data_IF_264696122060
#
_entry.id   IF_264696122060
#
_cell.length_a   1.000
_cell.length_b   1.000
_cell.length_c   1.000
_cell.angle_alpha   90.00
_cell.angle_beta   90.00
_cell.angle_gamma   90.00
#
_symmetry.space_group_name_H-M   'P 1'
#
loop_
_entity.id
_entity.type
_entity.pdbx_description
1 polymer ?
#
# COMPACT_ATOMS: atom_id res chain seq x y z
N UNK A 1 18.93 -10.13 -9.11
CA UNK A 1 18.90 -10.03 -8.91
C UNK A 1 18.31 -9.20 -8.71
N UNK A 2 17.89 -9.34 -8.55
CA UNK A 2 16.97 -8.66 -8.63
C UNK A 2 16.37 -7.56 -8.01
N UNK A 3 15.61 -7.38 -8.28
CA UNK A 3 14.58 -6.89 -8.60
C UNK A 3 14.26 -6.37 -7.14
N UNK A 4 14.08 -5.01 -6.57
CA UNK A 4 13.69 -5.24 -5.44
C UNK A 4 12.50 -3.97 -5.32
N UNK A 5 12.35 -3.47 -6.22
CA UNK A 5 11.40 -2.43 -6.55
C UNK A 5 9.78 -2.95 -6.61
N UNK A 6 8.99 -2.39 -5.70
CA UNK A 6 7.64 -2.94 -5.34
C UNK A 6 6.64 -1.53 -6.18
N UNK A 7 5.76 -1.70 -6.66
CA UNK A 7 4.63 -0.89 -6.64
C UNK A 7 3.56 -0.84 -5.46
N UNK A 8 3.20 0.41 -5.61
CA UNK A 8 2.06 0.46 -4.27
C UNK A 8 1.14 -0.19 -4.39
N UNK A 9 0.84 -1.25 -5.05
CA UNK A 9 -0.56 -2.22 -5.05
C UNK A 9 0.35 -3.60 -4.20
N UNK A 10 1.75 -4.12 -4.76
CA UNK A 10 2.78 -4.92 -4.16
C UNK A 10 3.09 -4.36 -2.85
N UNK A 11 3.04 -2.95 -2.41
CA UNK A 11 3.56 -3.31 -1.37
C UNK A 11 2.38 -3.08 -0.26
N UNK A 12 1.22 -2.86 -0.82
CA UNK A 12 -0.03 -2.93 0.06
C UNK A 12 -0.50 -4.04 -0.24
N UNK A 13 -0.38 -5.30 -0.85
CA UNK A 13 -0.35 -6.42 -0.37
C UNK A 13 0.10 -7.04 0.56
N UNK A 14 1.95 -6.92 0.91
CA UNK A 14 2.78 -7.69 1.60
C UNK A 14 2.44 -7.02 2.67
N UNK A 15 2.44 -5.15 2.71
CA UNK A 15 1.94 -4.63 4.16
C UNK A 15 0.68 -5.54 5.19
N UNK A 16 -0.52 -5.44 4.09
CA UNK A 16 -2.00 -6.23 4.73
C UNK A 16 -1.50 -7.69 4.98
N UNK A 17 -0.60 -8.35 4.35
CA UNK A 17 -0.39 -9.37 4.85
C UNK A 17 0.45 -9.87 6.15
N UNK A 18 1.46 -8.95 6.24
CA UNK A 18 2.32 -8.81 7.43
C UNK A 18 1.55 -8.62 8.61
N UNK A 19 0.64 -7.90 8.80
CA UNK A 19 -0.18 -7.52 9.85
C UNK A 19 -1.66 -8.49 9.85
N UNK A 20 -1.58 -9.40 9.13
CA UNK A 20 -2.61 -10.72 9.50
C UNK A 20 -4.05 -10.32 9.18
N UNK A 21 -3.80 -9.07 8.07
CA UNK A 21 -4.99 -8.53 7.85
C UNK A 21 -6.02 -9.14 6.42
N UNK A 22 -6.85 -9.12 6.40
CA UNK A 22 -7.85 -9.90 5.14
C UNK A 22 -8.41 -8.51 4.37
N UNK A 23 -8.45 -8.44 3.36
CA UNK A 23 -8.80 -7.45 2.45
C UNK A 23 -9.96 -6.84 3.12
N UNK A 24 -10.98 -7.26 3.65
CA UNK A 24 -12.26 -7.19 4.56
C UNK A 24 -11.55 -6.21 5.22
N UNK A 25 -10.84 -6.66 6.22
CA UNK A 25 -10.48 -6.58 7.31
C UNK A 25 -9.80 -5.15 7.36
N UNK A 26 -9.54 -4.92 6.22
CA UNK A 26 -8.41 -3.43 5.90
C UNK A 26 -9.24 -2.58 5.59
N UNK A 27 -10.32 -2.97 4.53
CA UNK A 27 -11.49 -2.05 4.30
C UNK A 27 -12.12 -1.37 5.52
N UNK A 28 -12.56 -2.25 6.34
CA UNK A 28 -13.02 -1.73 7.96
C UNK A 28 -12.07 -0.54 8.24
N UNK A 29 -11.34 -0.78 8.22
CA UNK A 29 -10.25 0.09 8.95
C UNK A 29 -9.83 1.34 8.74
N UNK A 30 -10.30 1.20 7.40
CA UNK A 30 -9.80 2.49 6.29
C UNK A 30 -11.68 2.93 6.04
N UNK A 31 -12.50 2.15 6.53
CA UNK A 31 -13.64 2.81 5.92
C UNK A 31 -14.48 2.54 4.51
N UNK A 32 -13.71 1.90 4.31
CA UNK A 32 -14.28 1.29 2.42
C UNK A 32 -14.49 -0.27 2.46
N UNK A 33 -14.84 -0.28 1.16
CA UNK A 33 -15.21 -1.76 1.21
C UNK A 33 -14.51 -2.42 0.41
N UNK A 34 -14.45 -3.97 0.43
CA UNK A 34 -13.37 -4.69 0.37
C UNK A 34 -12.84 -4.62 -0.95
N UNK A 35 -13.87 -4.64 -1.98
CA UNK A 35 -13.99 -4.17 -3.56
C UNK A 35 -12.87 -2.69 -3.93
N UNK A 36 -12.76 -2.00 -2.86
CA UNK A 36 -12.01 -0.93 -3.07
C UNK A 36 -10.70 -1.05 -2.77
N UNK A 37 -10.39 -2.28 -2.13
CA UNK A 37 -9.04 -2.73 -1.25
C UNK A 37 -8.98 -3.56 -2.37
N UNK A 38 -9.73 -4.23 -3.02
CA UNK A 38 -9.42 -5.30 -4.13
C UNK A 38 -8.62 -4.53 -5.35
N UNK A 39 -9.46 -3.42 -5.85
CA UNK A 39 -9.12 -2.79 -6.40
C UNK A 39 -7.48 -1.69 -6.63
N UNK A 40 -7.06 -1.48 -5.11
CA UNK A 40 -6.06 -1.01 -4.99
C UNK A 40 -4.82 -1.90 -5.47
N UNK A 41 -4.99 -3.04 -5.03
CA UNK A 41 -4.11 -4.34 -4.96
C UNK A 41 -3.93 -4.94 -6.14
N UNK A 42 -4.89 -4.73 -7.25
CA UNK A 42 -5.06 -5.01 -8.53
C UNK A 42 -3.94 -3.95 -9.33
N UNK A 43 -3.92 -2.90 -8.84
CA UNK A 43 -3.47 -1.80 -9.66
C UNK A 43 -4.50 -0.94 -10.74
N UNK A 44 -5.72 -1.57 -10.48
CA UNK A 44 -6.84 -0.61 -10.86
C UNK A 44 -7.57 0.56 -10.82
N UNK A 45 -6.96 1.03 -9.12
CA UNK A 45 -7.42 2.57 -9.08
C UNK A 45 -6.20 2.81 -7.93
N UNK A 46 -6.15 3.56 -7.31
CA UNK A 46 -5.03 4.08 -6.24
C UNK A 46 -6.14 5.16 -5.35
N UNK A 47 -5.44 5.06 -4.14
CA UNK A 47 -6.40 5.56 -2.86
C UNK A 47 -5.92 6.83 -3.02
N UNK A 48 -6.73 7.68 -2.39
CA UNK A 48 -6.75 9.07 -2.29
C UNK A 48 -6.02 9.59 -1.43
N UNK A 49 -5.89 10.62 -1.33
CA UNK A 49 -4.33 11.05 0.21
C UNK A 49 -5.27 10.51 1.57
N UNK A 50 -6.37 10.93 1.63
CA UNK A 50 -6.93 11.15 2.92
C UNK A 50 -6.55 8.89 3.31
N UNK A 51 -6.75 8.12 2.33
CA UNK A 51 -6.76 6.48 2.52
C UNK A 51 -5.14 6.71 2.59
N UNK A 52 -4.24 7.31 2.04
CA UNK A 52 -2.60 6.92 2.27
C UNK A 52 -2.35 7.56 3.50
N UNK A 53 -2.74 8.45 3.96
CA UNK A 53 -2.69 8.71 5.15
C UNK A 53 -3.28 8.02 6.57
N UNK A 54 -3.97 7.44 6.70
CA UNK A 54 -4.31 6.45 6.77
C UNK A 54 -3.60 5.09 6.87
N UNK A 55 -3.63 4.61 5.53
CA UNK A 55 -2.61 3.82 5.41
C UNK A 55 -1.02 3.58 6.10
N UNK A 56 -0.47 4.56 6.18
CA UNK A 56 0.49 4.96 6.47
C UNK A 56 0.56 4.86 8.03
N UNK A 57 -0.44 5.58 8.98
CA UNK A 57 -1.09 4.83 10.47
C UNK A 57 -0.88 3.48 11.01
N UNK A 58 -1.61 2.97 10.07
CA UNK A 58 -1.73 2.13 10.06
C UNK A 58 -0.95 0.84 10.06
N UNK A 59 0.42 1.10 8.83
CA UNK A 59 1.03 -0.02 8.67
C UNK A 59 1.92 0.81 9.27
N UNK A 60 2.25 1.73 9.93
CA UNK A 60 3.29 2.23 10.42
C UNK A 60 5.04 2.41 9.75
N UNK A 61 4.29 3.21 8.60
CA UNK A 61 5.29 3.60 7.50
C UNK A 61 5.01 4.83 7.02
N UNK A 62 5.72 5.70 5.87
CA UNK A 62 5.74 6.98 5.42
C UNK A 62 4.96 6.43 3.95
N UNK A 63 4.72 7.91 4.03
CA UNK A 63 3.45 7.86 2.51
C UNK A 63 4.31 8.00 1.16
N UNK A 64 5.67 8.39 1.72
CA UNK A 64 6.63 7.96 0.80
C UNK A 64 7.20 6.68 0.24
N UNK A 65 7.36 6.04 1.78
CA UNK A 65 7.71 4.49 1.41
C UNK A 65 6.70 3.92 0.85
N UNK A 66 5.25 4.22 1.02
CA UNK A 66 3.75 3.46 0.01
C UNK A 66 3.84 3.89 -1.41
N UNK A 67 4.13 5.48 -1.24
CA UNK A 67 3.49 5.41 -2.75
C UNK A 67 5.44 5.53 -4.14
N UNK A 68 6.35 5.53 -3.16
CA UNK A 68 7.51 5.29 -3.91
C UNK A 68 8.03 4.19 -4.63
N UNK A 69 7.76 4.08 -6.08
CA UNK A 69 8.41 2.86 -6.81
C UNK A 69 9.43 2.92 -7.09
N UNK A 70 10.31 3.57 -7.13
CA UNK A 70 11.58 3.12 -7.20
C UNK A 70 12.48 2.78 -5.81
N UNK A 71 13.41 2.37 -5.65
CA UNK A 71 13.44 1.63 -4.47
C UNK A 71 14.67 2.66 -4.34
N UNK A 72 15.25 2.96 -4.21
CA UNK A 72 16.30 3.38 -3.70
C UNK A 72 17.25 3.68 -4.70
N UNK A 73 16.91 3.80 -4.98
CA UNK A 73 18.67 3.49 -6.12
C UNK A 73 18.41 4.64 -6.42
N UNK A 74 18.01 5.21 -6.29
CA UNK A 74 18.16 6.26 -6.50
C UNK A 74 18.56 6.91 -5.88
N UNK A 75 18.22 7.36 -5.50
CA UNK A 75 18.42 7.71 -5.00
C UNK A 75 19.31 8.54 -4.84
N UNK A 76 19.78 8.56 -5.31
CA UNK A 76 20.20 9.18 -4.94
C UNK A 76 20.79 9.66 -5.68
N UNK A 77 20.42 9.84 -6.16
CA UNK A 77 20.65 10.45 -5.94
C UNK A 77 21.04 11.05 -5.73
#
# INVERSE_FOLDING_TARGET
MEDFTLNFNEKLIKLRKSKGLSQEELGYELNVTRQTISKWELGQSTPEMDNLIQLSKIFNVSIDSLTDDTNLTESQK
#
